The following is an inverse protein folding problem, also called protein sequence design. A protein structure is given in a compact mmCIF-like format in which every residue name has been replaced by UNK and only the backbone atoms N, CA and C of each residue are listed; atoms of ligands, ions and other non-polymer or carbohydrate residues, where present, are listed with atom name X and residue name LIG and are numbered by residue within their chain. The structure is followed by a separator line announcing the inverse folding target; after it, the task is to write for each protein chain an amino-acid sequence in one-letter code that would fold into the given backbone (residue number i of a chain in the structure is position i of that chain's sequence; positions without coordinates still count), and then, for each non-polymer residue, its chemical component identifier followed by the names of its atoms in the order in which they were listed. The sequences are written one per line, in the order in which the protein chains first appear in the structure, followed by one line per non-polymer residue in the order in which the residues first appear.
data_IF_802858998480
#
_entry.id   IF_802858998480
#
_cell.length_a   1.000
_cell.length_b   1.000
_cell.length_c   1.000
_cell.angle_alpha   90.00
_cell.angle_beta   90.00
_cell.angle_gamma   90.00
#
_symmetry.space_group_name_H-M   'P 1'
#
loop_
_entity.id
_entity.type
_entity.pdbx_description
1 polymer ?
#
# COMPACT_ATOMS: atom_id res chain seq x y z
N UNK A 1 14.07 -21.53 23.48
CA UNK A 1 13.00 -21.24 23.23
C UNK A 1 13.28 -20.29 21.60
N UNK A 2 12.17 -20.71 21.20
CA UNK A 2 12.08 -20.53 19.82
C UNK A 2 11.76 -18.99 19.52
N UNK A 3 12.52 -17.98 19.00
CA UNK A 3 12.32 -16.58 18.95
C UNK A 3 11.87 -16.12 18.05
N UNK A 4 10.53 -15.72 17.87
CA UNK A 4 9.65 -15.27 16.77
C UNK A 4 10.02 -14.24 15.82
N UNK A 5 10.06 -13.48 15.06
CA UNK A 5 10.25 -12.62 14.49
C UNK A 5 9.22 -11.37 15.10
N UNK A 6 9.55 -9.94 15.18
CA UNK A 6 8.81 -9.26 15.48
C UNK A 6 8.59 -8.49 14.33
N UNK A 7 7.39 -8.07 14.05
CA UNK A 7 7.15 -7.19 12.94
C UNK A 7 6.34 -6.25 12.96
N UNK A 8 6.48 -4.96 12.50
CA UNK A 8 5.06 -3.85 13.08
C UNK A 8 5.31 -3.29 11.68
N UNK A 9 4.35 -2.91 11.58
CA UNK A 9 3.12 -2.15 10.45
C UNK A 9 3.31 -0.69 10.66
N UNK A 10 4.18 0.05 9.76
CA UNK A 10 4.02 1.45 10.07
C UNK A 10 2.83 2.17 9.88
N UNK A 11 1.53 1.92 10.14
CA UNK A 11 0.42 1.84 10.01
C UNK A 11 -0.18 3.80 9.83
N UNK A 12 0.59 4.81 10.51
CA UNK A 12 -0.11 6.05 10.94
C UNK A 12 -1.18 6.31 11.23
N UNK A 13 -1.68 5.29 12.25
CA UNK A 13 -3.13 5.35 12.91
C UNK A 13 -4.03 5.15 11.71
N UNK A 14 -3.55 4.45 11.17
CA UNK A 14 -4.39 3.87 9.68
C UNK A 14 -4.57 2.15 9.50
N UNK A 15 -6.13 1.87 9.41
CA UNK A 15 -6.21 0.20 9.38
C UNK A 15 -6.70 -0.19 7.99
N UNK A 16 -5.62 -0.24 7.24
CA UNK A 16 -5.86 -0.79 5.94
C UNK A 16 -6.30 -2.31 5.89
N UNK A 17 -6.27 -3.04 6.67
CA UNK A 17 -6.40 -4.46 5.82
C UNK A 17 -6.92 -5.09 8.06
N UNK A 18 -7.49 -6.03 7.95
CA UNK A 18 -7.96 -6.44 8.92
C UNK A 18 -7.47 -6.98 10.03
N UNK A 19 -5.70 -7.63 9.11
CA UNK A 19 -4.40 -7.91 9.65
C UNK A 19 -3.56 -7.15 9.69
N UNK A 20 -3.60 -5.65 9.85
CA UNK A 20 -2.93 -4.57 9.59
C UNK A 20 -3.40 -3.53 10.80
N UNK A 21 -3.07 -3.34 12.01
CA UNK A 21 -3.85 -2.84 12.78
C UNK A 21 -3.03 -1.45 12.96
N UNK A 22 -4.42 -0.16 13.51
CA UNK A 22 -4.00 1.23 13.68
C UNK A 22 -2.93 1.04 14.50
N UNK A 23 -2.53 0.06 15.53
CA UNK A 23 -1.37 0.03 16.57
C UNK A 23 -0.42 -0.46 15.92
N UNK A 24 -0.07 -0.64 14.59
CA UNK A 24 0.89 -1.57 13.84
C UNK A 24 1.09 -2.92 13.97
N UNK A 25 -0.09 -3.19 14.95
CA UNK A 25 0.70 -4.98 15.08
C UNK A 25 0.33 -5.98 13.71
N UNK A 26 0.56 -6.51 13.14
CA UNK A 26 0.47 -7.64 11.80
C UNK A 26 0.00 -8.89 12.16
N UNK A 27 -0.85 -9.77 11.75
CA UNK A 27 -1.63 -10.68 12.19
C UNK A 27 -1.50 -11.97 11.49
N UNK A 28 -0.47 -12.61 11.47
CA UNK A 28 -0.06 -13.53 11.08
C UNK A 28 0.23 -15.03 11.49
N UNK A 29 0.20 -16.12 11.18
CA UNK A 29 0.12 -17.58 11.38
C UNK A 29 2.25 -17.71 11.90
N UNK A 30 2.70 -16.86 10.75
CA UNK A 30 4.24 -17.09 10.97
C UNK A 30 4.74 -15.84 12.10
N UNK A 31 3.86 -15.36 12.84
CA UNK A 31 4.35 -14.40 13.48
C UNK A 31 3.61 -15.03 15.12
N UNK A 32 2.86 -16.06 14.97
CA UNK A 32 2.32 -16.14 16.29
C UNK A 32 1.11 -14.92 16.77
N UNK A 33 0.53 -14.45 15.88
CA UNK A 33 -0.40 -13.49 16.22
C UNK A 33 -1.71 -13.68 15.24
N UNK A 34 -2.00 -15.05 14.78
CA UNK A 34 -3.09 -15.17 14.51
C UNK A 34 -2.88 -16.71 14.74
N UNK A 35 -4.38 -17.15 13.98
CA UNK A 35 -4.24 -18.88 14.38
C UNK A 35 -3.77 -19.32 12.98
N UNK A 36 -3.13 -20.65 13.64
CA UNK A 36 -2.30 -21.41 12.14
C UNK A 36 -2.08 -23.00 12.75
N UNK A 37 -1.47 -23.63 11.82
CA UNK A 37 -1.06 -25.36 12.34
C UNK A 37 -0.47 -25.59 11.85
N UNK A 38 0.55 -26.81 12.51
CA UNK A 38 1.72 -27.30 11.73
C UNK A 38 2.79 -26.10 11.13
N UNK A 39 2.81 -26.36 10.23
CA UNK A 39 4.08 -25.73 9.24
C UNK A 39 3.52 -24.12 9.06
N UNK A 40 2.15 -23.89 9.12
CA UNK A 40 2.01 -22.33 9.09
C UNK A 40 2.46 -21.39 10.00
N UNK A 41 2.78 -22.02 10.91
CA UNK A 41 3.71 -21.54 11.96
C UNK A 41 4.81 -21.37 12.22
N UNK A 42 5.75 -20.72 12.74
CA UNK A 42 7.07 -19.66 12.94
C UNK A 42 7.81 -21.33 13.22
N UNK A 43 8.65 -22.11 12.26
CA UNK A 43 9.64 -22.95 12.44
C UNK A 43 11.20 -22.12 12.56
N UNK A 44 11.97 -22.26 13.52
CA UNK A 44 12.97 -22.44 13.74
C UNK A 44 14.00 -22.56 12.71
N UNK A 45 13.94 -23.72 12.21
CA UNK A 45 14.93 -24.09 10.86
C UNK A 45 14.20 -24.45 9.66
N UNK A 46 13.15 -23.96 9.47
CA UNK A 46 12.06 -23.84 8.35
C UNK A 46 11.61 -22.60 7.70
N UNK A 47 11.17 -21.69 8.83
CA UNK A 47 10.59 -20.11 8.45
C UNK A 47 11.74 -19.09 7.90
N UNK A 48 11.69 -18.31 7.33
CA UNK A 48 12.93 -17.53 6.77
C UNK A 48 11.58 -15.97 6.87
N UNK A 49 12.36 -14.95 6.92
CA UNK A 49 11.69 -13.65 6.55
C UNK A 49 11.54 -13.54 5.47
N UNK A 50 11.36 -14.05 4.19
CA UNK A 50 11.04 -14.18 2.87
C UNK A 50 9.42 -14.59 2.78
N UNK A 51 9.81 -15.54 3.86
CA UNK A 51 7.98 -16.43 3.55
C UNK A 51 6.74 -15.21 4.47
N UNK A 52 7.61 -14.73 5.77
CA UNK A 52 6.68 -13.86 6.19
C UNK A 52 5.92 -12.14 5.22
N UNK A 53 7.08 -11.90 4.58
CA UNK A 53 7.13 -11.33 3.22
C UNK A 53 6.01 -11.32 2.05
N UNK A 54 6.26 -12.65 1.68
CA UNK A 54 5.30 -13.16 0.85
C UNK A 54 4.05 -13.65 1.10
N UNK A 55 3.73 -13.89 2.65
CA UNK A 55 2.46 -13.98 3.01
C UNK A 55 1.71 -12.91 3.25
N UNK A 56 2.52 -11.51 3.62
CA UNK A 56 2.07 -10.40 3.75
C UNK A 56 1.22 -9.98 2.14
N UNK A 57 2.38 -10.33 1.51
CA UNK A 57 1.86 -9.69 -0.06
C UNK A 57 0.32 -10.81 -0.40
N UNK A 58 0.55 -11.98 -0.42
CA UNK A 58 -0.38 -12.90 -0.88
C UNK A 58 -1.89 -12.99 0.14
N UNK A 59 -1.38 -12.90 1.59
CA UNK A 59 -2.73 -13.63 2.32
C UNK A 59 -3.25 -12.30 2.83
N UNK A 60 -2.68 -10.91 2.80
CA UNK A 60 -2.71 -9.59 3.22
C UNK A 60 -3.42 -8.84 2.67
N UNK A 61 -2.30 -8.33 1.26
CA UNK A 61 -2.58 -7.12 0.59
C UNK A 61 -3.46 -7.84 -0.35
N UNK A 62 -4.42 -8.51 -0.50
CA UNK A 62 -5.11 -9.32 -1.45
C UNK A 62 -6.50 -8.07 -1.85
N UNK A 63 -7.05 -8.46 -3.20
CA UNK A 63 -8.39 -7.63 -3.84
C UNK A 63 -9.05 -7.46 -2.87
N UNK A 64 -9.56 -8.10 -1.96
CA UNK A 64 -10.72 -8.15 -1.31
C UNK A 64 -10.90 -8.48 0.29
N UNK A 65 -10.01 -7.39 0.60
CA UNK A 65 -9.05 -7.13 2.17
C UNK A 65 -10.47 -7.86 3.28
N UNK A 66 -12.04 -7.50 3.02
CA UNK A 66 -12.99 -7.42 3.91
C UNK A 66 -13.21 -8.93 3.90
N UNK A 67 -12.83 -9.81 3.28
CA UNK A 67 -12.97 -11.02 3.84
C UNK A 67 -11.66 -11.45 4.66
N UNK A 68 -11.01 -10.76 4.90
CA UNK A 68 -9.46 -11.37 6.41
C UNK A 68 -10.15 -11.39 7.49
N UNK A 69 -11.14 -10.80 7.67
CA UNK A 69 -12.02 -10.42 8.95
C UNK A 69 -12.59 -12.20 9.27
N UNK A 70 -12.35 -13.04 10.46
CA UNK A 70 -13.01 -13.66 11.01
C UNK A 70 -14.41 -13.92 10.46
N UNK A 71 -14.98 -15.00 10.09
CA UNK A 71 -16.70 -15.34 10.12
C UNK A 71 -16.90 -14.34 8.91
N UNK A 72 -16.54 -13.45 8.36
CA UNK A 72 -17.02 -12.85 6.85
C UNK A 72 -16.71 -13.57 5.61
N UNK A 73 -15.79 -15.01 5.59
CA UNK A 73 -15.83 -15.59 4.65
C UNK A 73 -16.69 -16.50 4.04
N UNK A 74 -18.13 -16.45 4.95
CA UNK A 74 -19.38 -17.34 4.58
C UNK A 74 -20.09 -16.33 4.21
N UNK A 75 -19.80 -14.98 3.97
CA UNK A 75 -20.59 -13.93 3.18
C UNK A 75 -20.07 -13.64 1.89
N UNK A 76 -19.02 -14.26 1.58
CA UNK A 76 -18.05 -13.90 -0.02
C UNK A 76 -19.24 -14.50 -0.97
N UNK A 77 -19.87 -14.15 -1.64
CA UNK A 77 -20.80 -14.26 -3.08
C UNK A 77 -22.02 -13.88 -2.42
N UNK A 78 -22.40 -13.32 -1.12
CA UNK A 78 -23.71 -13.16 -0.75
C UNK A 78 -23.54 -11.65 -1.39
N UNK A 79 -24.89 -10.91 -2.19
CA UNK A 79 -25.10 -9.36 -2.36
C UNK A 79 -24.41 -8.85 -1.46
N UNK A 80 -24.69 -8.71 -0.21
CA UNK A 80 -24.57 -8.04 0.84
C UNK A 80 -22.88 -8.32 1.43
N UNK A 81 -22.57 -9.43 1.24
CA UNK A 81 -20.86 -9.51 1.57
C UNK A 81 -20.16 -8.81 0.36
N UNK A 82 -20.45 -9.20 -1.00
CA UNK A 82 -20.15 -7.81 -1.96
C UNK A 82 -20.07 -6.79 -2.15
N UNK A 83 -21.44 -6.25 -1.52
CA UNK A 83 -21.43 -4.79 -0.89
C UNK A 83 -20.46 -4.01 -0.13
N UNK A 84 -20.59 -5.11 1.02
CA UNK A 84 -19.96 -4.84 2.10
C UNK A 84 -18.17 -4.97 1.15
N UNK A 85 -17.59 -5.79 0.97
CA UNK A 85 -15.95 -5.34 0.31
C UNK A 85 -16.12 -4.67 -0.58
N UNK A 86 -16.93 -4.18 -1.36
CA UNK A 86 -16.58 -3.10 -2.74
C UNK A 86 -16.76 -1.57 -1.49
N UNK A 87 -17.54 -1.64 -0.26
CA UNK A 87 -17.45 -0.08 0.42
C UNK A 87 -16.00 -0.43 0.81
N UNK A 88 -15.42 -1.68 1.61
CA UNK A 88 -14.09 -1.41 2.17
C UNK A 88 -13.07 -1.18 1.29
N UNK A 89 -13.20 -1.61 0.44
CA UNK A 89 -12.24 -1.39 -1.15
C UNK A 89 -11.95 0.25 -1.38
N UNK A 90 -13.31 0.99 -1.37
CA UNK A 90 -13.75 2.20 -0.97
C UNK A 90 -13.03 3.05 -0.01
N UNK A 91 -12.79 2.56 1.04
CA UNK A 91 -12.10 2.96 2.77
C UNK A 91 -10.61 2.72 2.24
N UNK A 92 -10.46 1.15 2.18
CA UNK A 92 -9.19 1.01 2.03
C UNK A 92 -7.77 1.58 0.76
N UNK A 93 -8.77 2.51 -0.46
CA UNK A 93 -8.14 2.96 -1.09
C UNK A 93 -7.73 4.54 -0.74
N UNK A 94 -8.73 5.18 -0.33
CA UNK A 94 -8.25 6.85 0.21
C UNK A 94 -7.30 6.44 1.81
N UNK A 95 -7.01 5.49 2.62
CA UNK A 95 -5.96 5.44 3.26
C UNK A 95 -4.80 4.57 2.63
N UNK A 96 -4.67 4.29 1.37
CA UNK A 96 -3.75 4.14 0.76
C UNK A 96 -2.93 5.51 0.23
N UNK A 97 -3.90 6.33 -0.11
CA UNK A 97 -3.38 7.14 -0.70
C UNK A 97 -3.20 8.27 0.38
N UNK A 98 -3.29 8.48 1.94
CA UNK A 98 -3.14 9.32 2.82
C UNK A 98 -1.78 8.39 3.18
N UNK A 99 -1.09 7.10 2.93
CA UNK A 99 -0.06 5.86 3.50
C UNK A 99 1.14 7.04 2.75
N UNK A 100 0.65 6.48 1.36
CA UNK A 100 1.54 7.13 -0.27
C UNK A 100 1.88 9.06 1.01
N UNK A 101 1.20 9.48 0.76
CA UNK A 101 1.19 10.98 1.56
C UNK A 101 2.40 11.13 2.59
N UNK A 102 2.00 10.01 3.70
CA UNK A 102 2.72 10.49 4.87
C UNK A 102 4.00 9.64 4.37
N UNK A 103 4.50 8.57 3.59
CA UNK A 103 5.69 8.26 2.88
C UNK A 103 6.24 9.34 2.43
N UNK A 104 5.73 10.04 1.53
CA UNK A 104 6.32 11.20 0.70
C UNK A 104 6.74 12.60 2.15
N UNK A 105 5.96 12.51 2.78
CA UNK A 105 6.38 13.66 3.77
C UNK A 105 7.37 13.42 4.89
N UNK A 106 7.24 11.58 5.38
CA UNK A 106 8.45 11.26 6.16
C UNK A 106 8.81 9.93 5.64
N UNK A 107 9.75 9.79 4.62
CA UNK A 107 10.14 8.58 4.47
C UNK A 107 10.59 7.77 5.54
N UNK A 108 10.06 5.94 5.79
CA UNK A 108 11.00 5.80 6.48
C UNK A 108 12.50 5.73 6.42
N UNK A 109 12.75 5.68 7.85
CA UNK A 109 14.82 5.56 7.89
C UNK A 109 15.03 4.60 7.09
N UNK A 110 16.21 5.06 5.98
CA UNK A 110 16.95 3.95 5.49
C UNK A 110 16.13 3.91 4.30
N UNK A 111 15.25 4.31 3.58
CA UNK A 111 13.80 3.92 2.53
C UNK A 111 13.54 5.46 1.79
N UNK A 112 14.77 6.52 2.30
CA UNK A 112 14.30 7.69 2.23
C UNK A 112 14.53 7.95 0.13
N UNK A 113 15.67 7.29 -0.76
CA UNK A 113 15.64 6.95 -1.83
C UNK A 113 14.47 6.22 -2.44
N UNK A 114 14.31 5.18 -2.04
CA UNK A 114 13.33 4.12 -2.26
C UNK A 114 12.14 4.72 -2.63
N UNK A 115 11.86 5.53 -1.43
CA UNK A 115 10.63 6.33 -1.45
C UNK A 115 10.76 7.22 -2.47
N UNK A 116 11.74 8.00 -2.70
CA UNK A 116 11.63 9.24 -3.63
C UNK A 116 11.05 8.35 -5.22
N UNK A 117 12.07 7.78 -5.80
CA UNK A 117 12.34 7.23 -6.55
C UNK A 117 10.95 6.06 -7.37
N UNK A 118 10.41 5.48 -6.36
CA UNK A 118 9.45 4.02 -6.17
C UNK A 118 8.50 5.37 -6.17
N UNK A 119 7.65 6.78 -6.11
CA UNK A 119 6.73 7.34 -6.41
C UNK A 119 6.59 8.44 -7.68
N UNK A 120 8.15 8.55 -7.91
CA UNK A 120 8.59 9.72 -9.30
C UNK A 120 7.78 8.17 -10.21
N UNK A 121 8.62 7.00 -10.41
CA UNK A 121 8.12 6.03 -11.39
C UNK A 121 6.16 5.81 -11.22
N UNK A 122 6.08 5.88 -10.02
CA UNK A 122 4.30 5.54 -10.11
C UNK A 122 3.60 6.87 -10.02
N UNK A 123 3.60 7.79 -10.13
CA UNK A 123 2.79 9.03 -9.84
C UNK A 123 1.77 8.94 -10.50
N UNK A 124 2.38 8.60 -12.06
CA UNK A 124 1.17 8.67 -13.33
C UNK A 124 -0.43 7.79 -13.01
N UNK A 125 0.47 6.68 -12.40
CA UNK A 125 -0.45 5.35 -12.16
C UNK A 125 -1.46 5.70 -11.12
N UNK A 126 -0.48 6.22 -10.03
CA UNK A 126 -1.53 6.23 -8.82
C UNK A 126 -2.03 7.41 -9.12
N UNK A 127 -2.36 8.98 -10.04
CA UNK A 127 -3.34 10.11 -10.49
C UNK A 127 -4.48 9.05 -11.12
N UNK A 128 -3.79 8.36 -12.20
CA UNK A 128 -4.81 7.49 -12.75
C UNK A 128 -5.90 7.10 -12.57
N UNK A 129 -5.43 6.09 -11.47
CA UNK A 129 -5.91 5.04 -10.67
C UNK A 129 -7.22 6.15 -9.88
N UNK A 130 -6.76 7.63 -9.09
CA UNK A 130 -7.74 8.56 -8.76
C UNK A 130 -8.94 8.60 -9.70
N UNK A 131 -7.97 9.17 -10.68
CA UNK A 131 -9.21 9.77 -11.66
C UNK A 131 -9.93 8.74 -11.84
N UNK A 132 -9.74 7.56 -12.45
CA UNK A 132 -10.78 6.52 -12.56
C UNK A 132 -11.78 6.22 -11.57
N UNK A 133 -11.26 5.90 -10.48
CA UNK A 133 -12.07 5.57 -9.28
C UNK A 133 -13.00 6.47 -9.28
N UNK A 134 -12.25 8.08 -9.23
CA UNK A 134 -13.60 9.29 -8.97
C UNK A 134 -14.58 9.07 -9.52
N UNK A 135 -14.67 9.00 -10.94
CA UNK A 135 -15.17 8.75 -12.04
C UNK A 135 -16.41 7.29 -11.60
N UNK A 136 -16.17 6.73 -10.87
CA UNK A 136 -16.97 5.48 -10.38
C UNK A 136 -16.43 4.01 -10.89
N UNK A 137 -15.17 3.90 -11.62
CA UNK A 137 -14.89 2.66 -11.67
C UNK A 137 -14.31 1.96 -10.41
N UNK A 138 -14.62 0.82 -10.46
CA UNK A 138 -14.59 -0.29 -8.80
C UNK A 138 -13.40 0.02 -8.72
N UNK A 139 -12.37 0.09 -7.58
CA UNK A 139 -11.35 0.28 -7.02
C UNK A 139 -11.18 -1.47 -6.95
N UNK A 140 -9.54 -1.26 -7.59
CA UNK A 140 -8.54 -2.59 -8.00
C UNK A 140 -9.08 -3.65 -9.61
N UNK A 141 -10.15 -2.70 -10.32
CA UNK A 141 -10.47 -2.83 -12.06
C UNK A 141 -8.86 -2.32 -12.44
N UNK A 142 -8.76 -3.93 -13.18
CA UNK A 142 -7.23 -3.57 -14.18
C UNK A 142 -8.05 -2.73 -15.37
N UNK A 143 -7.93 -1.69 -16.14
CA UNK A 143 -7.59 -1.27 -17.18
C UNK A 143 -7.31 -2.27 -18.74
N UNK A 144 -8.16 -2.78 -18.91
CA UNK A 144 -7.92 -4.07 -19.77
C UNK A 144 -8.97 -5.31 -19.47
N UNK A 145 -9.68 -5.78 -18.21
CA UNK A 145 -10.64 -6.35 -17.75
C UNK A 145 -11.92 -5.98 -18.13
N UNK A 146 -12.33 -6.68 -19.27
CA UNK A 146 -13.81 -5.84 -19.73
C UNK A 146 -14.62 -5.87 -19.01
N UNK A 147 -14.76 -6.01 -17.51
CA UNK A 147 -15.22 -5.63 -16.23
C UNK A 147 -15.50 -4.06 -16.32
N UNK A 148 -16.66 -3.88 -16.75
CA UNK A 148 -17.40 -2.61 -16.90
C UNK A 148 -18.37 -2.37 -15.34
N UNK A 149 -17.99 -2.40 -14.32
CA UNK A 149 -18.21 -2.86 -13.33
C UNK A 149 -17.55 -1.37 -12.39
N UNK A 150 -19.01 -0.47 -12.35
CA UNK A 150 -19.28 0.67 -11.56
C UNK A 150 -19.88 0.38 -10.24
N UNK A 151 -19.03 1.80 -9.97
CA UNK A 151 -20.06 1.90 -8.31
C UNK A 151 -21.01 2.47 -8.41
N UNK A 152 -22.27 2.05 -7.81
CA UNK A 152 -23.85 3.06 -7.78
C UNK A 152 -23.39 4.28 -6.98
N UNK A 153 -24.09 5.79 -7.74
CA UNK A 153 -23.74 6.73 -6.76
C UNK A 153 -24.65 7.03 -6.01
N UNK A 154 -24.33 6.38 -5.09
CA UNK A 154 -25.20 6.12 -3.59
C UNK A 154 -24.13 6.99 -2.61
N UNK A 155 -25.02 7.36 -1.08
CA UNK A 155 -24.02 8.25 -0.06
C UNK A 155 -22.47 8.04 -0.31
N UNK A 156 -23.01 6.54 -0.29
CA UNK A 156 -20.91 6.01 0.50
C UNK A 156 -19.93 6.65 -0.97
N UNK A 157 -20.74 6.16 -2.21
CA UNK A 157 -19.66 6.78 -2.92
C UNK A 157 -19.83 8.19 -3.11
N UNK A 158 -20.48 8.76 -2.79
CA UNK A 158 -20.43 10.50 -2.52
C UNK A 158 -19.52 10.92 -1.59
N UNK A 159 -19.49 10.14 -0.29
CA UNK A 159 -18.26 9.94 0.40
C UNK A 159 -16.98 9.87 0.22
N UNK A 160 -16.70 8.64 -0.54
CA UNK A 160 -15.65 8.58 -0.97
C UNK A 160 -15.24 9.18 -2.09
N UNK A 161 -16.42 9.75 -2.95
CA UNK A 161 -15.62 10.50 -3.99
C UNK A 161 -14.76 12.13 -3.49
N UNK A 162 -15.61 12.33 -2.51
CA UNK A 162 -15.42 13.68 -1.97
C UNK A 162 -13.89 13.30 -1.12
N UNK A 163 -13.85 12.55 -0.55
CA UNK A 163 -12.62 12.12 0.22
C UNK A 163 -11.28 12.18 -0.73
N UNK A 164 -11.72 11.26 -2.02
CA UNK A 164 -10.47 11.08 -2.61
C UNK A 164 -10.21 12.25 -3.46
N UNK A 165 -11.40 13.08 -4.16
CA UNK A 165 -10.87 14.40 -4.16
C UNK A 165 -9.46 15.05 -3.55
N UNK A 166 -9.93 15.38 -2.27
CA UNK A 166 -9.38 15.95 -1.46
C UNK A 166 -7.64 15.08 -1.61
N UNK A 167 -7.83 14.21 -1.07
CA UNK A 167 -6.13 13.83 -1.25
C UNK A 167 -5.75 13.19 -2.72
N UNK A 168 -6.26 13.39 -3.28
CA UNK A 168 -5.74 13.39 -5.27
C UNK A 168 -4.84 14.89 -5.14
N UNK A 169 -5.66 16.14 -4.86
CA UNK A 169 -4.82 17.34 -4.66
C UNK A 169 -3.74 17.21 -3.74
N UNK A 170 -4.14 16.87 -2.84
CA UNK A 170 -2.25 16.73 -1.85
C UNK A 170 -1.24 15.87 -2.66
N UNK A 171 -2.07 14.52 -2.96
CA UNK A 171 -0.90 14.05 -4.13
C UNK A 171 -0.41 14.63 -5.10
N UNK A 172 -0.75 15.29 -5.72
CA UNK A 172 0.12 16.47 -6.44
C UNK A 172 0.84 17.05 -6.36
N UNK A 173 0.59 18.17 -4.98
CA UNK A 173 1.20 18.76 -4.51
C UNK A 173 2.74 18.00 -3.96
N UNK A 174 2.84 16.88 -3.45
CA UNK A 174 3.35 15.81 -3.04
C UNK A 174 4.12 15.35 -4.35
N UNK A 175 3.90 14.78 -4.95
CA UNK A 175 4.55 14.36 -6.46
C UNK A 175 5.16 15.54 -6.91
N UNK A 176 4.82 16.49 -7.18
CA UNK A 176 5.03 17.94 -7.88
C UNK A 176 6.65 18.18 -7.09
N UNK A 177 6.36 17.72 -5.13
CA UNK A 177 8.09 18.45 -5.05
C UNK A 177 8.84 16.83 -5.08
N UNK A 178 8.46 15.82 -4.99
CA UNK A 178 8.87 14.70 -5.32
C UNK A 178 9.82 14.80 -6.34
N UNK A 179 9.07 14.79 -7.65
CA UNK A 179 10.07 14.95 -8.87
C UNK A 179 11.25 16.31 -8.73
N UNK A 180 10.67 17.46 -8.05
CA UNK A 180 11.80 18.56 -8.29
C UNK A 180 12.74 17.86 -7.29
N UNK A 181 12.68 17.09 -6.15
CA UNK A 181 13.79 16.61 -5.78
C UNK A 181 14.88 15.69 -6.47
N UNK A 182 14.04 14.88 -7.53
CA UNK A 182 14.31 13.51 -8.47
C UNK A 182 15.40 14.79 -8.84
N UNK A 183 15.26 15.56 -9.80
CA UNK A 183 15.59 16.63 -10.87
C UNK A 183 16.76 17.40 -10.11
N UNK A 184 17.09 17.52 -8.94
CA UNK A 184 17.92 18.53 -8.34
C UNK A 184 19.05 16.90 -8.06
N UNK A 185 18.74 16.06 -7.75
CA UNK A 185 19.70 14.44 -7.20
C UNK A 185 20.67 14.40 -8.94
N UNK A 186 19.67 14.24 -10.15
CA UNK A 186 20.23 13.54 -11.13
C UNK A 186 20.93 14.69 -12.03
N UNK A 187 20.87 16.50 -11.73
CA UNK A 187 21.71 17.41 -11.45
C UNK A 187 23.06 17.22 -10.91
N UNK A 188 23.12 16.93 -9.95
CA UNK A 188 24.48 16.63 -8.84
C UNK A 188 25.24 15.34 -9.27
N UNK A 189 24.03 14.22 -9.46
CA UNK A 189 25.06 12.81 -10.19
C UNK A 189 26.21 13.27 -11.77
N UNK A 190 25.16 14.32 -12.28
CA UNK A 190 25.80 14.91 -13.51
C UNK A 190 26.98 15.96 -13.44
N UNK A 191 27.14 16.19 -12.14
CA UNK A 191 28.16 17.72 -11.44
C UNK A 191 29.12 17.00 -10.65
N UNK A 192 29.13 15.54 -10.11
CA UNK A 192 29.85 14.74 -9.34
C UNK A 192 30.82 13.69 -10.16
N UNK A 193 30.71 13.58 -11.55
CA UNK A 193 31.72 12.94 -12.31
C UNK A 193 33.18 13.36 -12.26
N UNK A 194 33.20 14.61 -11.87
CA UNK A 194 34.56 15.44 -12.35
C UNK A 194 35.67 15.53 -11.25
N UNK A 195 35.11 14.97 -9.68
CA UNK A 195 36.19 15.08 -8.49
C UNK A 195 36.39 13.58 -8.13
N UNK A 196 36.31 12.55 -9.37
CA UNK A 196 37.19 11.34 -8.81
C UNK A 196 38.21 11.17 -10.02
N UNK A 197 37.85 12.20 -11.39
CA UNK A 197 39.06 12.07 -12.54
C UNK A 197 40.54 13.12 -11.56
N UNK A 198 40.47 14.05 -10.77
CA UNK A 198 41.59 14.20 -10.61
C UNK A 198 42.28 13.76 -9.26
N UNK A 199 41.65 12.50 -8.93
CA UNK A 199 42.71 11.85 -8.35
C UNK A 199 43.69 10.53 -8.93
N UNK A 200 43.31 10.16 -10.25
CA UNK A 200 44.31 9.82 -10.98
C UNK A 200 45.69 10.38 -11.89
N UNK A 201 46.12 11.73 -10.91
CA UNK A 201 47.32 12.10 -11.65
C UNK A 201 48.25 12.32 -10.11
N UNK A 202 48.66 11.42 -9.43
CA UNK A 202 49.62 11.30 -8.97
C UNK A 202 50.39 9.69 -8.73
#
# INVERSE_FOLDING_TARGET
MSCVQKVYYHSGGLRLNPNLYESGKVCLSLLNTWWGKGCEKWGKSSSTMLQVLVSIQGLVLNDRPYFNEPGYKNSAETTGGERCSLAYNQTTFVRSCKTTLYSLRKPPMHFETLVLWHFHEHERAILDACRAYMSGTVVGSSAGTGSNRRYVHDKCFAEFHKSLTLYTEHLRAEFATNRRRVMELETEDEIVPSIAASMKSC
#
